data_IF_570324323365
#
_entry.id   IF_570324323365
#
_cell.length_a   1.000
_cell.length_b   1.000
_cell.length_c   1.000
_cell.angle_alpha   90.00
_cell.angle_beta   90.00
_cell.angle_gamma   90.00
#
_symmetry.space_group_name_H-M   'P 1'
#
loop_
_entity.id
_entity.type
_entity.pdbx_description
1 polymer ?
#
# COMPACT_ATOMS: atom_id res chain seq x y z
N UNK A 1 -19.25 7.47 13.85
CA UNK A 1 -17.91 8.23 14.14
C UNK A 1 -17.09 6.64 13.82
N UNK A 2 -16.85 5.67 14.64
CA UNK A 2 -16.03 4.45 15.00
C UNK A 2 -15.79 3.51 13.76
N UNK A 3 -16.86 3.32 12.25
CA UNK A 3 -16.10 3.43 10.99
C UNK A 3 -15.05 3.96 10.60
N UNK A 4 -15.22 5.09 10.43
CA UNK A 4 -14.57 6.45 9.92
C UNK A 4 -12.92 6.00 10.41
N UNK A 5 -12.98 6.27 12.06
CA UNK A 5 -11.79 5.97 13.01
C UNK A 5 -11.44 4.66 12.36
N UNK A 6 -12.02 3.56 12.47
CA UNK A 6 -11.74 2.14 12.09
C UNK A 6 -10.52 2.01 10.78
N UNK A 7 -11.39 3.14 9.85
CA UNK A 7 -10.84 3.05 7.96
C UNK A 7 -9.19 4.13 8.10
N UNK A 8 -9.27 5.31 9.02
CA UNK A 8 -7.99 5.93 9.46
C UNK A 8 -6.72 4.94 10.05
N UNK A 9 -7.40 4.59 11.32
CA UNK A 9 -6.21 3.68 11.70
C UNK A 9 -5.96 2.51 10.97
N UNK A 10 -6.38 1.64 9.80
CA UNK A 10 -6.57 0.62 8.58
C UNK A 10 -5.26 1.45 8.25
N UNK A 11 -5.73 2.92 7.14
CA UNK A 11 -5.00 2.98 6.29
C UNK A 11 -3.55 3.85 7.13
N UNK A 12 -3.23 4.31 8.28
CA UNK A 12 -2.21 4.27 9.15
C UNK A 12 -1.44 3.27 9.53
N UNK A 13 -1.82 1.97 9.55
CA UNK A 13 -1.51 1.36 10.44
C UNK A 13 -0.72 0.46 8.91
N UNK A 14 -1.84 0.40 7.76
CA UNK A 14 -0.71 -0.26 6.59
C UNK A 14 0.38 0.49 6.09
N UNK A 15 1.00 1.98 6.37
CA UNK A 15 1.95 2.77 5.30
C UNK A 15 2.73 2.30 6.84
N UNK A 16 2.28 2.64 8.40
CA UNK A 16 3.34 2.62 9.16
C UNK A 16 4.06 0.91 9.09
N UNK A 17 3.78 -0.23 9.39
CA UNK A 17 3.92 -1.21 9.32
C UNK A 17 4.59 -1.46 7.34
N UNK A 18 4.23 -1.24 6.69
CA UNK A 18 4.68 -1.61 5.54
C UNK A 18 6.24 -0.57 5.13
N UNK A 19 6.33 0.79 5.85
CA UNK A 19 7.64 1.64 5.94
C UNK A 19 8.77 0.85 7.09
N UNK A 20 7.98 0.29 8.21
CA UNK A 20 9.01 0.09 9.29
C UNK A 20 9.94 -1.16 8.46
N UNK A 21 8.83 -2.21 7.38
CA UNK A 21 9.03 -3.23 7.15
C UNK A 21 10.36 -2.94 6.00
N UNK A 22 10.00 -2.17 5.47
CA UNK A 22 11.18 -1.41 4.64
C UNK A 22 12.24 -0.37 4.95
N UNK A 23 11.83 0.10 6.29
CA UNK A 23 13.44 0.45 7.08
C UNK A 23 13.86 -1.10 6.95
N UNK A 24 13.61 -1.53 7.89
CA UNK A 24 14.04 -3.13 7.62
C UNK A 24 15.00 -3.78 6.73
N UNK A 25 14.30 -4.08 5.87
CA UNK A 25 14.80 -4.87 4.40
C UNK A 25 15.64 -3.62 3.54
N UNK A 26 16.05 -2.05 3.76
CA UNK A 26 16.81 -1.29 3.82
C UNK A 26 18.13 -1.59 4.15
N UNK A 27 18.37 -1.55 5.67
CA UNK A 27 19.21 -1.76 6.46
C UNK A 27 19.90 -2.93 6.49
N UNK A 28 19.66 -3.98 6.11
CA UNK A 28 19.65 -5.70 5.99
C UNK A 28 20.46 -5.70 4.32
N UNK A 29 19.69 -5.27 3.58
CA UNK A 29 20.36 -5.01 2.16
C UNK A 29 21.30 -4.44 1.63
N UNK A 30 21.28 -3.18 1.67
CA UNK A 30 22.06 -2.05 1.64
C UNK A 30 22.81 -1.73 0.10
N UNK A 31 21.47 -1.83 -0.65
CA UNK A 31 21.99 -1.36 -2.11
C UNK A 31 22.38 -0.44 -2.28
N UNK A 32 23.37 0.15 -2.77
CA UNK A 32 23.61 1.43 -3.58
C UNK A 32 22.76 2.11 -4.32
N UNK A 33 22.35 3.47 -4.46
CA UNK A 33 21.50 3.99 -5.80
C UNK A 33 22.29 4.01 -6.55
N UNK A 34 21.22 4.27 -8.12
CA UNK A 34 21.93 4.31 -9.37
C UNK A 34 22.63 4.85 -9.50
N UNK A 35 23.03 6.15 -8.88
CA UNK A 35 23.91 7.58 -9.10
C UNK A 35 25.27 7.04 -8.31
N UNK A 36 25.34 5.81 -7.82
CA UNK A 36 27.09 5.35 -6.92
C UNK A 36 27.22 3.95 -8.38
N UNK A 37 26.54 3.71 -9.04
CA UNK A 37 26.40 2.70 -10.09
C UNK A 37 28.29 2.84 -10.44
N UNK A 38 28.30 3.90 -11.37
CA UNK A 38 29.69 4.27 -12.01
C UNK A 38 30.99 3.89 -10.51
N UNK A 39 30.78 4.10 -9.58
CA UNK A 39 31.81 4.23 -8.13
C UNK A 39 31.72 2.67 -7.59
N UNK A 40 30.88 1.90 -7.13
CA UNK A 40 30.54 0.43 -6.63
C UNK A 40 30.22 -0.41 -7.02
N UNK A 41 29.43 -0.15 -8.46
CA UNK A 41 29.40 -1.10 -9.24
C UNK A 41 27.88 -1.41 -9.52
N UNK A 42 27.30 -1.89 -10.13
CA UNK A 42 25.79 -2.57 -10.14
C UNK A 42 24.99 -3.83 -9.11
N UNK A 43 26.02 -4.91 -8.48
CA UNK A 43 25.44 -5.44 -7.77
C UNK A 43 26.08 -5.35 -6.25
N UNK A 44 26.74 -4.24 -5.88
CA UNK A 44 27.68 -3.80 -4.40
C UNK A 44 26.33 -3.78 -3.27
N UNK A 45 26.17 -5.04 -2.96
CA UNK A 45 25.60 -4.80 -1.57
C UNK A 45 26.51 -4.32 -0.02
N UNK A 46 25.83 -3.63 0.74
CA UNK A 46 26.58 -3.07 1.57
C UNK A 46 25.46 -3.66 2.88
N UNK A 47 25.63 -5.10 3.51
CA UNK A 47 24.74 -5.13 4.10
C UNK A 47 24.94 -4.29 5.77
N UNK A 48 23.59 -4.41 6.35
CA UNK A 48 24.06 -3.35 7.79
C UNK A 48 24.03 -2.20 7.63
N UNK A 49 24.40 -1.46 6.35
CA UNK A 49 24.37 -0.61 6.00
C UNK A 49 23.41 0.55 6.29
N UNK A 50 23.95 2.22 7.19
CA UNK A 50 22.89 3.03 7.55
C UNK A 50 22.54 4.26 6.72
N UNK A 51 24.11 4.22 5.70
CA UNK A 51 23.69 5.47 5.04
C UNK A 51 23.17 5.46 3.87
N UNK A 52 22.07 6.49 4.02
CA UNK A 52 20.45 6.90 3.05
C UNK A 52 21.51 6.65 1.61
N UNK A 53 22.93 6.21 1.09
CA UNK A 53 22.95 6.43 -0.29
C UNK A 53 23.17 4.82 -0.59
N UNK A 54 22.88 3.77 0.63
CA UNK A 54 22.99 2.76 0.18
C UNK A 54 21.99 1.90 0.62
N UNK A 55 20.41 2.92 1.48
CA UNK A 55 19.18 2.52 1.10
C UNK A 55 18.29 2.91 -0.12
N UNK A 56 18.57 2.11 -1.43
CA UNK A 56 17.98 1.93 -2.20
C UNK A 56 16.53 1.13 -2.15
N UNK A 57 17.27 -0.17 -2.26
CA UNK A 57 16.14 -1.30 -1.91
C UNK A 57 15.33 -1.46 -0.80
N UNK A 58 13.98 -1.40 -0.49
CA UNK A 58 12.90 -1.19 -1.39
C UNK A 58 12.55 0.20 -1.75
N UNK A 59 12.10 0.69 -2.93
CA UNK A 59 12.08 2.11 -2.63
C UNK A 59 10.61 1.92 -1.95
N UNK A 60 10.96 2.92 -0.72
CA UNK A 60 10.06 4.07 0.40
C UNK A 60 8.81 4.55 -0.04
N UNK A 61 9.15 5.61 -1.39
CA UNK A 61 7.95 6.07 -2.17
C UNK A 61 7.13 5.49 -2.65
N UNK A 62 7.58 4.15 -3.55
CA UNK A 62 6.88 2.86 -3.87
C UNK A 62 5.45 2.00 -2.74
N UNK A 63 6.91 1.55 -1.89
CA UNK A 63 6.17 0.88 -0.74
C UNK A 63 5.08 1.89 -0.25
N UNK A 64 4.80 3.08 0.22
CA UNK A 64 3.69 3.84 0.49
C UNK A 64 2.60 4.13 -0.23
N UNK A 65 3.20 4.65 -1.56
CA UNK A 65 1.77 4.83 -2.62
C UNK A 65 0.98 3.17 -2.89
N UNK A 66 1.95 2.46 -2.96
CA UNK A 66 0.94 1.06 -3.42
C UNK A 66 0.39 0.27 -2.20
N UNK A 67 0.92 1.00 -0.67
CA UNK A 67 0.13 0.19 0.67
C UNK A 67 -1.17 0.73 0.69
N UNK A 68 -0.94 2.15 0.36
CA UNK A 68 -2.33 3.73 0.27
C UNK A 68 -3.15 2.93 -0.91
N UNK A 69 -3.29 3.12 -2.19
CA UNK A 69 -3.32 2.62 -2.94
C UNK A 69 -4.04 0.90 -2.84
N UNK A 70 -3.88 0.28 -2.46
CA UNK A 70 -4.37 -1.14 -2.37
C UNK A 70 -5.26 -1.10 -0.91
N UNK A 71 -4.76 0.00 0.03
CA UNK A 71 -5.88 -0.33 1.17
C UNK A 71 -7.37 0.78 0.81
N UNK A 72 -7.16 1.84 -0.18
CA UNK A 72 -8.22 2.23 -0.36
C UNK A 72 -9.34 1.90 -1.28
N UNK A 73 -8.39 0.80 -2.04
CA UNK A 73 -8.92 -0.28 -3.03
C UNK A 73 -10.23 -1.10 -2.56
N UNK A 74 -9.81 -1.29 -1.45
CA UNK A 74 -10.77 -2.17 -0.58
C UNK A 74 -11.68 -1.21 0.13
N UNK A 75 -12.05 0.06 0.02
CA UNK A 75 -13.17 0.92 0.32
C UNK A 75 -13.74 1.31 -0.85
N UNK A 76 -12.80 1.81 -1.94
CA UNK A 76 -13.37 2.87 -2.97
C UNK A 76 -13.29 1.41 -3.88
N UNK A 77 -14.04 0.53 -4.31
CA UNK A 77 -13.63 -0.61 -5.13
C UNK A 77 -14.18 -0.06 -6.74
N UNK A 78 -14.95 0.98 -6.79
CA UNK A 78 -14.68 1.58 -8.32
C UNK A 78 -13.64 2.56 -8.84
N UNK A 79 -12.87 3.02 -7.61
CA UNK A 79 -11.78 3.51 -7.76
C UNK A 79 -10.21 2.91 -7.65
N UNK A 80 -10.34 0.88 -8.10
CA UNK A 80 -9.22 0.30 -7.48
C UNK A 80 -8.19 0.63 -8.57
N UNK A 81 -8.51 0.44 -9.75
CA UNK A 81 -7.52 1.15 -11.15
C UNK A 81 -6.95 2.27 -11.32
N UNK A 82 -8.25 3.07 -11.24
CA UNK A 82 -7.51 4.77 -10.82
C UNK A 82 -5.91 4.79 -9.79
N UNK A 83 -6.41 4.42 -8.60
CA UNK A 83 -5.49 4.77 -7.54
C UNK A 83 -4.16 3.53 -7.89
N UNK A 84 -4.34 2.52 -8.48
CA UNK A 84 -2.88 1.67 -9.03
C UNK A 84 -2.17 2.08 -10.03
N UNK A 85 -3.34 2.77 -10.83
CA UNK A 85 -2.40 3.68 -11.74
C UNK A 85 -1.27 4.58 -11.37
N UNK A 86 -2.10 5.15 -10.45
CA UNK A 86 -1.79 6.30 -9.93
C UNK A 86 0.02 5.93 -9.15
N UNK A 87 -0.22 5.20 -8.00
CA UNK A 87 1.07 4.35 -7.78
C UNK A 87 1.97 3.87 -8.26
N UNK A 88 1.54 2.98 -9.43
CA UNK A 88 2.44 2.51 -11.07
C UNK A 88 3.06 3.96 -11.33
N UNK A 89 2.22 4.79 -11.37
CA UNK A 89 2.93 6.48 -12.03
C UNK A 89 4.32 6.95 -11.35
N UNK A 90 3.63 7.25 -9.49
CA UNK A 90 5.11 7.47 -9.14
C UNK A 90 5.95 6.44 -8.97
N UNK A 91 5.27 4.97 -9.25
CA UNK A 91 6.63 4.29 -8.92
C UNK A 91 7.71 4.53 -10.09
N UNK A 92 7.21 4.65 -11.63
CA UNK A 92 7.80 4.81 -12.54
C UNK A 92 8.88 5.98 -12.35
N UNK A 93 7.72 7.14 -11.76
CA UNK A 93 8.63 8.08 -12.43
C UNK A 93 10.15 8.01 -10.91
N UNK A 94 10.45 7.17 -10.03
CA UNK A 94 11.27 7.35 -8.95
C UNK A 94 12.80 6.32 -9.60
N UNK A 95 12.33 5.70 -11.20
CA UNK A 95 12.87 5.15 -12.08
C UNK A 95 13.48 6.15 -13.17
N UNK A 96 12.54 6.88 -13.60
CA UNK A 96 12.83 8.31 -14.68
C UNK A 96 13.61 9.42 -13.74
N UNK A 97 13.87 9.63 -12.34
CA UNK A 97 14.68 10.92 -12.12
C UNK A 97 16.09 9.61 -11.62
N UNK A 98 15.99 8.18 -11.64
CA UNK A 98 17.45 7.56 -11.59
C UNK A 98 17.27 7.07 -9.94
N UNK A 99 16.68 7.71 -9.24
CA UNK A 99 16.96 7.53 -7.72
C UNK A 99 16.66 6.02 -7.24
N UNK A 100 15.97 5.09 -8.03
CA UNK A 100 15.76 3.70 -8.27
C UNK A 100 15.99 3.09 -9.06
N UNK A 101 16.32 1.59 -8.67
CA UNK A 101 16.55 0.50 -10.41
C UNK A 101 14.58 -0.03 -10.08
N UNK A 102 14.21 -0.41 -11.35
CA UNK A 102 12.68 -1.38 -11.48
C UNK A 102 12.64 -1.97 -10.30
N UNK A 103 13.85 -3.14 -10.28
CA UNK A 103 13.69 -4.34 -9.27
C UNK A 103 13.44 -3.66 -7.82
N UNK A 104 13.85 -2.18 -7.40
CA UNK A 104 13.51 -1.62 -6.48
C UNK A 104 12.19 -1.33 -6.10
N UNK A 105 11.56 -0.65 -7.04
CA UNK A 105 10.61 -0.09 -7.57
C UNK A 105 9.43 -1.78 -7.28
N UNK A 106 9.62 -2.74 -8.33
CA UNK A 106 9.05 -4.05 -8.50
C UNK A 106 8.76 -4.30 -7.09
N UNK A 107 9.54 -4.18 -6.11
CA UNK A 107 10.08 -5.24 -4.82
C UNK A 107 9.22 -4.40 -3.92
N UNK A 108 8.99 -2.80 -3.61
CA UNK A 108 8.35 -1.56 -3.29
C UNK A 108 6.94 -1.75 -3.06
N UNK A 109 6.50 -2.24 -4.54
CA UNK A 109 4.78 -2.35 -4.92
C UNK A 109 4.75 -3.43 -4.34
N UNK A 110 5.15 -4.93 -4.06
CA UNK A 110 4.94 -6.11 -3.39
C UNK A 110 4.52 -6.02 -2.40
N UNK A 111 6.05 -5.30 -1.47
CA UNK A 111 5.97 -5.45 -0.14
C UNK A 111 5.03 -4.11 0.10
N UNK A 112 4.56 -3.44 -0.28
CA UNK A 112 3.45 -2.31 0.36
C UNK A 112 2.19 -3.17 -0.15
N UNK A 113 1.99 -3.76 -1.24
CA UNK A 113 0.75 -4.44 -1.37
C UNK A 113 0.38 -5.63 -0.51
N UNK A 114 1.47 -6.49 -0.14
CA UNK A 114 1.46 -7.62 0.36
C UNK A 114 1.29 -7.42 2.24
N UNK A 115 1.57 -6.68 2.71
CA UNK A 115 1.47 -5.69 4.14
C UNK A 115 0.34 -5.54 4.18
N UNK A 116 -0.55 -5.14 3.32
CA UNK A 116 -1.95 -4.11 3.53
C UNK A 116 -2.71 -5.47 3.35
N UNK A 117 -2.71 -6.46 2.53
CA UNK A 117 -3.35 -7.62 2.00
C UNK A 117 -3.61 -8.73 3.25
N UNK A 118 -2.32 -8.17 4.26
CA UNK A 118 -2.14 -9.23 5.04
C UNK A 118 -2.77 -8.69 6.41
N UNK A 119 -2.59 -7.09 6.49
CA UNK A 119 -3.45 -6.29 7.33
C UNK A 119 -5.35 -6.74 7.61
N UNK A 120 -5.64 -6.56 6.16
CA UNK A 120 -7.10 -6.86 5.84
C UNK A 120 -7.57 -7.94 6.48
N UNK A 121 -6.42 -9.10 6.19
CA UNK A 121 -6.75 -10.27 6.64
C UNK A 121 -6.99 -10.65 8.03
N UNK A 122 -6.06 -10.06 8.59
CA UNK A 122 -5.53 -10.00 9.83
C UNK A 122 -6.79 -9.01 10.75
N UNK A 123 -7.10 -8.55 10.18
CA UNK A 123 -8.29 -7.04 10.93
C UNK A 123 -10.13 -8.56 10.47
N UNK A 124 -9.94 -8.65 9.45
CA UNK A 124 -10.91 -9.51 9.30
C UNK A 124 -11.01 -10.64 10.59
N UNK A 125 -10.02 -11.61 10.47
CA UNK A 125 -10.15 -12.90 11.18
C UNK A 125 -10.48 -12.07 12.61
N UNK A 126 -10.50 -10.39 12.98
CA UNK A 126 -10.64 -10.17 14.21
C UNK A 126 -11.80 -9.48 14.10
N UNK A 127 -12.76 -9.84 13.40
CA UNK A 127 -14.04 -8.45 13.31
C UNK A 127 -14.20 -6.75 13.40
N UNK A 128 -12.58 -5.99 12.83
CA UNK A 128 -12.30 -5.43 13.37
C UNK A 128 -12.70 -4.03 12.33
N UNK A 129 -12.21 -3.79 10.95
CA UNK A 129 -12.08 -2.67 9.80
C UNK A 129 -13.06 -3.84 8.61
N UNK A 130 -13.01 -5.27 8.86
CA UNK A 130 -13.37 -6.08 7.67
C UNK A 130 -14.21 -7.38 8.22
N UNK A 131 -15.18 -7.81 7.28
CA UNK A 131 -16.05 -9.41 7.68
C UNK A 131 -15.57 -9.87 6.59
N UNK A 132 -14.98 -11.31 6.68
CA UNK A 132 -15.18 -12.14 5.41
C UNK A 132 -16.35 -12.83 5.13
N UNK A 133 -17.11 -12.17 4.00
CA UNK A 133 -18.31 -13.34 3.09
C UNK A 133 -18.05 -14.39 3.77
N UNK A 134 -18.83 -15.38 3.42
CA UNK A 134 -18.97 -16.68 3.22
C UNK A 134 -18.27 -17.28 2.02
N UNK A 135 -17.71 -16.09 0.52
CA UNK A 135 -17.70 -16.52 -0.49
C UNK A 135 -15.78 -15.85 -0.01
N UNK A 136 -15.68 -16.02 1.17
CA UNK A 136 -13.88 -15.56 1.62
C UNK A 136 -13.45 -14.19 0.95
N UNK A 137 -14.70 -13.36 0.26
CA UNK A 137 -14.46 -11.95 0.15
C UNK A 137 -14.35 -11.19 1.00
N UNK A 138 -13.40 -10.18 1.54
CA UNK A 138 -12.73 -9.06 2.68
C UNK A 138 -13.55 -7.89 1.93
N UNK A 139 -14.74 -7.57 2.99
CA UNK A 139 -16.07 -6.74 2.88
C UNK A 139 -15.31 -5.98 3.99
N UNK A 140 -15.45 -4.38 4.01
CA UNK A 140 -15.33 -3.61 4.56
C UNK A 140 -16.63 -3.74 5.93
N UNK A 141 -16.32 -3.52 6.98
CA UNK A 141 -17.38 -3.39 8.16
C UNK A 141 -18.07 -2.01 7.62
N UNK A 142 -19.62 -2.39 7.37
CA UNK A 142 -20.80 -1.38 7.45
C UNK A 142 -20.58 -0.27 8.47
N UNK A 143 -20.23 0.75 8.29
CA UNK A 143 -20.35 1.97 9.45
C UNK A 143 -21.94 1.56 9.93
N UNK A 144 -22.15 1.59 11.10
CA UNK A 144 -23.35 1.75 11.66
C UNK A 144 -24.33 2.85 11.13
N UNK A 145 -24.01 3.66 10.03
CA UNK A 145 -24.27 4.75 9.49
C UNK A 145 -24.87 4.66 8.90
N UNK A 146 -26.90 4.52 8.86
CA UNK A 146 -27.94 4.57 8.40
C UNK A 146 -27.61 5.32 6.87
N UNK A 147 -28.05 5.08 6.03
CA UNK A 147 -28.26 5.21 4.64
C UNK A 147 -29.56 4.95 4.36
N UNK A 148 -30.46 5.07 5.08
CA UNK A 148 -31.56 4.57 4.06
C UNK A 148 -32.71 6.40 2.94
N UNK A 149 -31.79 7.22 2.81
CA UNK A 149 -32.19 8.29 2.18
C UNK A 149 -32.10 8.31 0.58
N UNK A 150 -30.95 7.15 0.71
CA UNK A 150 -31.34 7.07 -1.04
C UNK A 150 -32.04 5.77 -1.30
N UNK A 151 -32.50 4.82 -0.82
CA UNK A 151 -33.08 3.49 -0.90
C UNK A 151 -34.63 4.20 -1.42
N UNK A 152 -35.00 5.58 -1.04
CA UNK A 152 -36.38 6.08 -1.04
C UNK A 152 -36.52 6.75 -2.64
N UNK A 153 -35.57 7.23 -3.12
CA UNK A 153 -35.99 8.01 -4.79
C UNK A 153 -36.08 6.63 -6.17
N UNK A 154 -35.76 5.51 -5.57
CA UNK A 154 -36.20 4.39 -6.31
C UNK A 154 -37.46 4.42 -6.86
N UNK A 155 -38.22 4.07 -5.84
CA UNK A 155 -39.96 3.74 -6.57
C UNK A 155 -40.52 5.01 -7.04
N UNK A 156 -40.00 5.86 -7.36
CA UNK A 156 -40.67 7.02 -7.72
C UNK A 156 -41.18 6.85 -9.38
N UNK A 157 -40.18 5.61 -9.83
CA UNK A 157 -39.67 5.66 -11.71
C UNK A 157 -40.59 4.68 -12.26
N UNK A 158 -41.28 4.47 -11.36
CA UNK A 158 -42.11 2.43 -11.48
C UNK A 158 -43.68 2.74 -11.89
N UNK A 159 -44.21 3.45 -11.95
CA UNK A 159 -45.70 3.48 -12.65
C UNK A 159 -45.91 2.83 -14.38
#
# INVERSE_FOLDING_TARGET
FEAVAARATFLFATNAISGILSQVVKHIVGRARPQYLDIVGPFHLDLFNLHASFASFPSGHTVTVFASATALAFFLPRWRLPLLLLATLVGLSRIAVGAHYPSDVLAGALLGTATTYYLAWACAARNLVFRRRADRRLVPRAAGLVWPALAGLGQWYGR
#
